data_IF_390595119764
#
_entry.id   IF_390595119764
#
_cell.length_a   1.000
_cell.length_b   1.000
_cell.length_c   1.000
_cell.angle_alpha   90.00
_cell.angle_beta   90.00
_cell.angle_gamma   90.00
#
_symmetry.space_group_name_H-M   'P 1'
#
loop_
_entity.id
_entity.type
_entity.pdbx_description
1 polymer ?
#
# COMPACT_ATOMS: atom_id res chain seq x y z
N UNK A 1 -5.64 14.42 17.59
CA UNK A 1 -4.93 13.04 17.90
C UNK A 1 -5.32 12.62 19.02
N UNK A 2 -5.42 11.19 19.55
CA UNK A 2 -5.65 10.69 20.57
C UNK A 2 -4.97 11.03 21.74
N UNK A 3 -4.99 11.95 22.72
CA UNK A 3 -4.11 12.14 23.45
C UNK A 3 -3.94 10.95 24.75
N UNK A 4 -2.49 10.52 25.03
CA UNK A 4 -2.31 9.16 25.61
C UNK A 4 -2.82 9.60 27.15
N UNK A 5 -3.44 8.31 27.74
CA UNK A 5 -3.63 8.07 28.88
C UNK A 5 -2.51 8.25 30.03
N UNK A 6 -2.39 8.95 30.85
CA UNK A 6 -1.37 8.74 32.25
C UNK A 6 -1.40 7.08 32.30
N UNK A 7 -1.86 6.41 31.99
CA UNK A 7 -1.88 4.65 32.59
C UNK A 7 -1.06 4.29 31.37
N UNK A 8 -1.33 4.53 29.89
CA UNK A 8 -0.09 4.30 28.95
C UNK A 8 1.23 4.46 28.96
N UNK A 9 1.27 6.25 29.27
CA UNK A 9 2.76 6.70 29.78
C UNK A 9 3.24 5.85 30.69
N UNK A 10 2.95 5.94 31.80
CA UNK A 10 3.21 4.67 33.04
C UNK A 10 3.67 3.64 32.33
N UNK A 11 2.45 2.92 31.67
CA UNK A 11 3.05 1.46 31.37
C UNK A 11 4.55 1.80 30.52
N UNK A 12 4.32 2.47 29.41
CA UNK A 12 5.57 2.62 28.57
C UNK A 12 7.03 2.81 29.65
N UNK A 13 6.65 3.64 30.23
CA UNK A 13 8.27 3.75 30.96
C UNK A 13 8.53 2.51 31.88
N UNK A 14 7.19 1.70 32.23
CA UNK A 14 7.90 0.87 33.12
C UNK A 14 7.99 -0.72 32.14
N UNK A 15 7.74 -0.53 30.56
CA UNK A 15 8.60 -1.49 29.68
C UNK A 15 9.42 -1.16 29.43
N UNK A 16 9.64 -0.04 29.05
CA UNK A 16 10.96 0.70 28.88
C UNK A 16 12.08 -0.10 29.62
N UNK A 17 12.00 -0.08 31.22
CA UNK A 17 12.92 0.36 32.23
C UNK A 17 13.08 -1.21 32.06
N UNK A 18 12.14 -2.36 32.52
CA UNK A 18 11.89 -3.56 32.75
C UNK A 18 13.01 -4.34 31.20
N UNK A 19 12.85 -3.40 30.20
CA UNK A 19 14.04 -4.27 28.77
C UNK A 19 15.33 -3.94 29.16
N UNK A 20 15.58 -2.41 29.65
CA UNK A 20 16.51 -1.74 29.88
C UNK A 20 17.59 -2.82 31.20
N UNK A 21 16.47 -2.74 32.14
CA UNK A 21 17.06 -4.35 33.37
C UNK A 21 17.02 -5.61 32.33
N UNK A 22 16.50 -6.20 31.69
CA UNK A 22 16.73 -7.09 31.01
C UNK A 22 17.73 -7.72 30.30
N UNK A 23 18.15 -6.48 29.38
CA UNK A 23 19.08 -6.35 28.46
C UNK A 23 20.55 -6.43 28.84
N UNK A 24 20.91 -5.76 30.47
CA UNK A 24 21.83 -5.70 30.59
C UNK A 24 22.23 -6.90 31.82
N UNK A 25 20.88 -7.61 32.19
CA UNK A 25 21.33 -8.98 32.87
C UNK A 25 21.57 -9.73 32.09
N UNK A 26 20.74 -9.90 30.58
CA UNK A 26 20.99 -10.79 29.79
C UNK A 26 22.46 -10.83 29.22
N UNK A 27 22.93 -9.67 28.69
CA UNK A 27 24.38 -9.43 28.12
C UNK A 27 25.33 -10.15 29.05
N UNK A 28 25.40 -9.51 30.77
CA UNK A 28 25.77 -10.14 31.32
C UNK A 28 25.99 -11.76 31.38
N UNK A 29 25.46 -12.88 30.75
CA UNK A 29 24.79 -14.09 30.60
C UNK A 29 25.79 -14.67 28.94
N UNK A 30 25.89 -13.91 28.12
CA UNK A 30 25.92 -14.30 27.18
C UNK A 30 27.74 -14.06 26.59
N UNK A 31 28.75 -14.90 25.88
CA UNK A 31 29.68 -14.95 25.81
C UNK A 31 30.36 -13.48 24.92
N UNK A 32 31.49 -13.31 25.38
CA UNK A 32 31.84 -11.61 24.94
C UNK A 32 31.73 -11.23 23.26
N UNK A 33 31.73 -12.29 22.46
CA UNK A 33 31.44 -12.13 21.00
C UNK A 33 29.73 -12.00 20.80
N UNK A 34 28.82 -11.74 21.80
CA UNK A 34 27.23 -11.76 21.87
C UNK A 34 26.51 -10.34 22.10
N UNK A 35 25.73 -10.05 21.63
CA UNK A 35 25.21 -8.73 22.76
C UNK A 35 24.02 -8.39 21.97
N UNK A 36 22.87 -8.54 22.85
CA UNK A 36 21.58 -8.07 22.66
C UNK A 36 21.44 -6.56 22.74
N UNK A 37 21.03 -5.88 21.74
CA UNK A 37 20.81 -4.53 21.80
C UNK A 37 19.24 -4.31 21.55
N UNK A 38 18.99 -2.87 22.10
CA UNK A 38 17.89 -2.14 22.10
C UNK A 38 17.86 -1.15 20.94
N UNK A 39 16.55 -2.32 20.27
CA UNK A 39 16.72 -1.19 18.92
C UNK A 39 15.54 -0.13 18.91
N UNK A 40 14.49 -0.30 19.96
CA UNK A 40 13.46 1.05 19.98
C UNK A 40 12.04 0.16 20.58
N UNK A 41 11.21 1.36 20.69
CA UNK A 41 10.06 0.99 21.36
C UNK A 41 8.98 1.83 20.54
N UNK A 42 7.79 1.02 20.00
CA UNK A 42 7.07 0.98 19.39
C UNK A 42 5.73 0.98 19.80
N UNK A 43 4.85 2.27 20.08
CA UNK A 43 3.43 2.21 21.45
C UNK A 43 2.62 1.26 20.42
N UNK A 44 2.19 1.18 18.70
CA UNK A 44 1.66 0.71 18.12
C UNK A 44 2.37 -0.26 16.92
N UNK A 45 1.66 -1.26 16.68
CA UNK A 45 2.03 -2.07 15.51
C UNK A 45 0.83 -2.58 15.29
N UNK A 46 1.11 -2.92 13.73
CA UNK A 46 0.15 -4.09 13.00
C UNK A 46 1.05 -4.91 12.19
N UNK A 47 1.04 -6.15 12.53
CA UNK A 47 1.26 -7.75 11.94
C UNK A 47 0.67 -8.57 11.21
N UNK A 48 0.71 -8.35 9.65
CA UNK A 48 0.51 -9.35 8.73
C UNK A 48 0.65 -10.75 8.88
N UNK A 49 1.67 -10.64 7.97
CA UNK A 49 2.74 -12.03 8.03
C UNK A 49 4.45 -11.64 8.32
N UNK A 50 5.18 -12.88 8.24
CA UNK A 50 6.70 -12.78 8.17
C UNK A 50 7.08 -11.36 6.97
N UNK A 51 8.16 -10.82 7.68
CA UNK A 51 8.34 -9.61 6.73
C UNK A 51 7.13 -8.62 6.38
N UNK A 52 6.22 -8.14 7.01
CA UNK A 52 4.89 -7.55 6.58
C UNK A 52 4.58 -6.83 7.68
N UNK A 53 4.60 -6.14 8.32
CA UNK A 53 4.62 -4.93 9.48
C UNK A 53 4.34 -3.80 9.41
N UNK A 54 3.84 -2.71 9.95
CA UNK A 54 3.62 -1.54 10.10
C UNK A 54 3.81 -0.94 11.86
N UNK A 55 4.91 -0.20 12.41
CA UNK A 55 4.82 0.23 13.71
C UNK A 55 4.58 2.06 13.55
N UNK A 56 4.31 2.82 14.33
CA UNK A 56 4.23 3.98 14.75
C UNK A 56 5.45 4.54 15.53
N UNK A 57 6.18 4.98 15.49
CA UNK A 57 6.79 5.85 15.71
C UNK A 57 7.28 7.40 16.10
N UNK A 58 6.92 8.58 17.23
CA UNK A 58 6.45 9.62 17.32
C UNK A 58 6.02 9.96 15.95
N UNK A 59 4.59 9.27 15.52
CA UNK A 59 3.80 9.81 14.65
C UNK A 59 3.58 9.59 13.36
N UNK A 60 4.95 8.83 12.82
CA UNK A 60 5.66 8.48 11.55
C UNK A 60 5.13 6.95 11.68
N UNK A 61 4.51 6.99 10.66
CA UNK A 61 4.87 5.27 10.27
C UNK A 61 6.59 4.63 9.69
N UNK A 62 6.54 3.12 10.22
CA UNK A 62 7.60 2.67 9.63
C UNK A 62 6.97 1.38 9.19
N UNK A 63 6.87 1.01 7.69
CA UNK A 63 6.47 0.09 7.12
C UNK A 63 7.64 -0.91 6.77
N UNK A 64 7.67 -2.54 6.74
CA UNK A 64 8.09 -3.32 5.95
C UNK A 64 7.24 -4.31 5.50
N UNK A 65 8.02 -4.12 4.23
CA UNK A 65 7.32 -5.63 3.53
C UNK A 65 5.69 -5.29 2.90
N UNK A 66 5.25 -4.38 3.23
CA UNK A 66 4.15 -3.49 2.74
C UNK A 66 4.23 -2.81 1.37
N UNK A 67 3.29 -2.97 0.76
CA UNK A 67 2.74 -2.38 -0.32
C UNK A 67 3.29 -0.61 -0.71
N UNK A 68 2.85 0.19 0.63
CA UNK A 68 3.72 1.51 0.70
C UNK A 68 5.15 1.60 0.14
N UNK A 69 6.36 0.53 0.43
CA UNK A 69 7.55 0.86 0.59
C UNK A 69 8.03 0.31 -0.90
N UNK A 70 6.42 -0.21 -1.89
CA UNK A 70 6.93 -0.88 -2.96
C UNK A 70 6.96 -0.28 -4.11
N UNK A 71 8.05 0.02 -4.97
CA UNK A 71 8.25 0.65 -6.20
C UNK A 71 7.09 0.11 -6.71
N UNK A 72 6.79 -0.84 -7.14
CA UNK A 72 6.30 -1.17 -8.14
C UNK A 72 4.02 -1.44 -8.10
N UNK A 73 4.42 -0.75 -6.86
CA UNK A 73 2.86 -0.13 -6.61
C UNK A 73 2.27 1.60 -7.02
N UNK A 74 1.26 1.74 -7.32
CA UNK A 74 0.80 2.97 -7.67
C UNK A 74 0.66 3.96 -6.54
N UNK A 75 1.23 5.16 -6.60
CA UNK A 75 0.97 6.28 -5.76
C UNK A 75 -0.29 6.33 -4.81
N UNK A 76 -1.38 6.33 -5.46
CA UNK A 76 -2.73 6.23 -5.22
C UNK A 76 -3.17 4.96 -3.97
N UNK A 77 -1.98 3.84 -4.03
CA UNK A 77 -2.40 2.63 -3.13
C UNK A 77 -1.73 2.73 -2.08
N UNK A 78 -0.60 3.00 -2.51
CA UNK A 78 0.05 3.73 -1.33
C UNK A 78 0.01 4.44 -0.34
N UNK A 79 -0.63 6.06 -0.62
CA UNK A 79 -0.82 7.07 0.11
C UNK A 79 -2.73 6.28 0.90
N UNK A 80 -3.68 5.81 0.08
CA UNK A 80 -4.27 4.66 0.43
C UNK A 80 -3.67 4.27 1.68
N UNK A 81 -2.77 3.30 1.41
CA UNK A 81 -2.54 2.17 2.54
C UNK A 81 -1.74 2.81 3.62
N UNK A 82 -1.31 4.36 3.80
CA UNK A 82 -0.38 4.92 4.55
C UNK A 82 -1.43 5.60 5.58
N UNK A 83 -2.63 6.01 4.67
CA UNK A 83 -3.85 7.03 5.33
C UNK A 83 -4.30 6.00 6.33
N UNK A 84 -4.81 4.56 5.91
CA UNK A 84 -5.63 3.93 6.84
C UNK A 84 -4.67 3.29 7.86
N UNK A 85 -3.41 3.49 7.68
CA UNK A 85 -2.37 3.09 8.90
C UNK A 85 -2.40 4.01 9.91
N UNK A 86 -2.41 5.09 9.39
CA UNK A 86 -2.58 6.26 10.04
C UNK A 86 -4.29 7.02 11.04
N UNK A 87 -4.71 6.57 10.27
CA UNK A 87 -6.07 5.83 10.74
C UNK A 87 -6.08 4.92 12.33
N UNK A 88 -6.01 4.08 11.63
CA UNK A 88 -5.93 2.43 12.94
C UNK A 88 -4.61 3.25 13.93
N UNK A 89 -3.49 3.33 13.52
CA UNK A 89 -1.81 3.36 14.42
C UNK A 89 -1.73 4.76 15.14
N UNK A 90 -2.11 5.83 14.75
CA UNK A 90 -2.36 7.04 15.17
C UNK A 90 -3.78 7.22 15.97
N UNK A 91 -4.79 7.26 15.16
CA UNK A 91 -6.14 7.60 15.85
C UNK A 91 -6.77 6.54 16.57
N UNK A 92 -6.12 5.62 16.09
CA UNK A 92 -6.94 4.11 16.79
C UNK A 92 -8.19 4.09 15.91
N UNK A 93 -8.78 4.40 15.24
CA UNK A 93 -10.02 5.06 14.39
C UNK A 93 -10.10 4.05 13.15
N UNK A 94 -10.68 2.72 13.22
CA UNK A 94 -11.05 1.71 12.02
C UNK A 94 -11.87 2.68 11.33
N UNK A 95 -13.44 3.32 11.83
CA UNK A 95 -13.81 3.81 10.46
C UNK A 95 -13.89 4.68 9.87
N UNK A 96 -12.90 5.89 10.36
CA UNK A 96 -11.72 6.59 9.96
C UNK A 96 -11.08 6.25 8.49
N UNK A 97 -10.62 5.02 8.88
CA UNK A 97 -9.72 4.06 7.94
C UNK A 97 -10.66 3.54 6.74
N UNK A 98 -12.26 3.52 7.26
CA UNK A 98 -13.18 2.97 5.89
C UNK A 98 -13.53 3.96 5.46
N UNK A 99 -13.90 4.99 5.76
CA UNK A 99 -14.65 6.64 4.86
C UNK A 99 -13.38 6.88 4.07
N UNK A 100 -11.99 6.51 4.60
CA UNK A 100 -10.40 6.95 3.68
C UNK A 100 -10.62 6.09 2.39
N UNK A 101 -10.89 4.78 2.64
CA UNK A 101 -11.10 3.67 1.64
C UNK A 101 -12.42 4.40 0.55
N UNK A 102 -13.41 4.17 1.73
CA UNK A 102 -14.51 5.29 0.57
C UNK A 102 -14.22 6.16 -0.54
N UNK A 103 -13.92 7.27 0.08
CA UNK A 103 -13.56 8.33 -0.49
C UNK A 103 -12.81 8.28 -1.91
N UNK A 104 -11.54 7.38 -1.27
CA UNK A 104 -10.83 6.79 -2.74
C UNK A 104 -11.15 6.48 -3.89
N UNK A 105 -12.03 5.34 -3.56
CA UNK A 105 -12.62 4.31 -4.39
C UNK A 105 -14.05 5.66 -5.32
N UNK A 106 -14.33 6.21 -4.85
CA UNK A 106 -14.97 6.95 -5.39
C UNK A 106 -14.54 7.85 -5.97
N UNK A 107 -13.61 8.44 -5.94
CA UNK A 107 -12.83 9.24 -6.91
C UNK A 107 -11.79 8.54 -8.10
N UNK A 108 -11.57 7.58 -7.54
CA UNK A 108 -11.47 6.35 -8.52
C UNK A 108 -12.14 5.89 -10.02
N UNK A 109 -13.12 5.20 -9.14
CA UNK A 109 -14.48 5.11 -10.21
C UNK A 109 -14.64 6.31 -10.38
N UNK A 110 -14.58 7.77 -10.11
CA UNK A 110 -15.33 8.96 -11.19
C UNK A 110 -14.31 9.20 -11.93
N UNK A 111 -12.88 9.25 -11.88
CA UNK A 111 -11.87 9.59 -13.28
C UNK A 111 -11.29 10.84 -12.35
N UNK A 112 -11.57 11.04 -11.60
CA UNK A 112 -11.04 12.24 -10.63
C UNK A 112 -9.06 12.27 -9.71
N UNK A 113 -9.07 10.97 -10.60
CA UNK A 113 -7.42 10.89 -9.81
C UNK A 113 -6.61 11.09 -10.74
N UNK A 114 -5.32 11.73 -10.71
CA UNK A 114 -4.66 12.43 -11.29
C UNK A 114 -3.63 11.34 -11.86
N UNK A 115 -3.30 10.58 -13.26
CA UNK A 115 -2.60 9.79 -14.16
C UNK A 115 -1.10 9.83 -13.22
N UNK A 116 -0.55 11.15 -12.75
CA UNK A 116 0.64 10.89 -11.79
C UNK A 116 0.12 9.91 -10.85
N UNK A 117 -0.80 9.89 -10.06
CA UNK A 117 -0.90 9.32 -8.77
C UNK A 117 -0.96 7.61 -9.41
N UNK A 118 -1.29 7.18 -10.51
CA UNK A 118 -1.37 5.97 -11.22
C UNK A 118 -0.20 5.18 -11.43
N UNK A 119 0.76 6.11 -12.02
CA UNK A 119 1.99 5.61 -12.24
C UNK A 119 2.65 4.25 -11.77
N UNK A 120 2.70 3.32 -12.57
CA UNK A 120 3.32 2.21 -12.26
C UNK A 120 5.22 1.94 -12.47
N UNK A 121 5.78 2.02 -11.94
CA UNK A 121 7.38 1.71 -11.80
C UNK A 121 7.88 0.16 -11.75
N UNK A 122 8.35 -0.20 -12.77
CA UNK A 122 8.54 -1.93 -13.02
C UNK A 122 10.33 -2.03 -13.61
N UNK A 123 11.42 -2.36 -13.38
CA UNK A 123 12.25 -2.40 -13.34
C UNK A 123 12.49 -3.53 -14.69
N UNK A 124 12.97 -3.56 -16.08
CA UNK A 124 13.53 -4.26 -17.25
C UNK A 124 14.60 -5.19 -16.55
N UNK A 125 14.65 -6.69 -16.82
CA UNK A 125 15.53 -7.44 -15.93
C UNK A 125 16.25 -8.16 -16.92
N UNK A 126 15.56 -8.19 -18.11
CA UNK A 126 16.73 -8.86 -19.53
C UNK A 126 16.19 -8.39 -20.46
N UNK A 127 16.65 -8.53 -21.79
CA UNK A 127 16.53 -8.01 -22.98
C UNK A 127 14.65 -8.54 -23.71
N UNK A 128 14.11 -7.21 -23.94
CA UNK A 128 12.86 -7.15 -23.92
C UNK A 128 12.78 -8.62 -24.88
N UNK A 129 13.29 -8.96 -25.64
CA UNK A 129 13.23 -10.77 -26.83
C UNK A 129 13.32 -11.33 -25.71
N UNK A 130 13.85 -11.40 -24.11
CA UNK A 130 13.49 -12.76 -23.66
C UNK A 130 12.79 -13.31 -22.88
N UNK A 131 11.89 -11.88 -22.79
CA UNK A 131 10.39 -12.24 -21.95
C UNK A 131 9.71 -13.94 -22.44
N UNK A 132 9.74 -14.69 -21.76
CA UNK A 132 8.45 -15.35 -22.09
C UNK A 132 7.49 -15.40 -21.77
N UNK A 133 6.86 -14.16 -20.83
CA UNK A 133 5.85 -13.95 -20.55
C UNK A 133 5.57 -12.26 -20.66
N UNK A 134 4.79 -11.91 -21.55
CA UNK A 134 4.58 -10.30 -22.04
C UNK A 134 3.77 -10.19 -21.37
N UNK A 135 4.51 -9.31 -20.04
CA UNK A 135 3.68 -8.18 -18.90
C UNK A 135 3.66 -6.83 -19.41
N UNK A 136 2.95 -6.22 -18.64
CA UNK A 136 2.45 -4.35 -18.64
C UNK A 136 3.55 -3.75 -18.64
N UNK A 137 4.50 -4.47 -18.37
CA UNK A 137 5.99 -3.62 -18.13
C UNK A 137 6.70 -3.63 -19.41
N UNK A 138 6.66 -4.55 -20.24
CA UNK A 138 7.56 -5.49 -21.44
C UNK A 138 6.56 -4.82 -22.37
N UNK A 139 5.44 -4.32 -22.65
CA UNK A 139 4.61 -3.56 -23.26
C UNK A 139 5.29 -2.54 -23.65
N UNK A 140 4.77 -1.35 -22.23
CA UNK A 140 5.02 -0.63 -22.08
C UNK A 140 6.92 -0.16 -22.74
N UNK A 141 7.81 -1.20 -22.26
CA UNK A 141 9.05 -0.77 -22.70
C UNK A 141 9.04 -1.53 -23.86
N UNK A 142 8.55 -2.15 -25.10
CA UNK A 142 8.41 -1.95 -26.20
C UNK A 142 8.07 -0.75 -27.29
N UNK A 143 6.87 -0.25 -26.47
CA UNK A 143 6.61 0.83 -27.32
C UNK A 143 7.27 2.19 -27.26
N UNK A 144 8.15 2.13 -25.93
CA UNK A 144 9.12 3.22 -26.12
C UNK A 144 10.20 2.75 -27.01
N UNK A 145 10.97 1.52 -26.79
CA UNK A 145 12.32 0.91 -28.06
C UNK A 145 11.37 1.37 -29.31
N UNK A 146 9.99 1.30 -29.43
CA UNK A 146 9.55 1.50 -31.23
C UNK A 146 9.63 3.16 -31.21
N UNK A 147 9.42 3.68 -30.51
CA UNK A 147 9.84 5.22 -30.25
C UNK A 147 11.20 5.68 -30.90
N UNK A 148 12.56 4.75 -30.56
CA UNK A 148 13.90 4.89 -30.39
C UNK A 148 14.26 5.18 -29.00
N UNK A 149 13.69 4.68 -28.27
CA UNK A 149 14.39 4.74 -26.94
C UNK A 149 15.24 3.43 -27.05
N UNK A 150 16.44 3.16 -26.25
CA UNK A 150 17.23 2.53 -25.97
C UNK A 150 16.75 1.76 -24.08
N UNK A 151 16.45 1.00 -24.52
CA UNK A 151 15.46 0.01 -23.03
C UNK A 151 16.73 -1.12 -23.38
N UNK A 152 17.20 -1.15 -21.57
CA UNK A 152 18.13 -2.34 -21.37
C UNK A 152 17.94 -3.03 -20.15
N UNK A 153 18.78 -3.86 -19.70
CA UNK A 153 18.68 -4.67 -18.79
C UNK A 153 18.98 -3.23 -17.48
N UNK A 154 18.02 -3.29 -16.44
CA UNK A 154 18.28 -2.06 -15.29
C UNK A 154 17.20 -1.03 -15.56
N UNK A 155 17.00 -0.67 -16.90
CA UNK A 155 15.90 0.45 -17.04
C UNK A 155 14.28 0.48 -16.16
N UNK A 156 13.94 1.36 -16.42
CA UNK A 156 12.88 1.78 -15.09
C UNK A 156 11.81 2.45 -16.02
N UNK A 157 10.83 1.66 -16.19
CA UNK A 157 9.49 1.59 -16.59
C UNK A 157 8.67 2.28 -16.45
N UNK A 158 8.04 3.29 -16.65
CA UNK A 158 6.80 4.49 -16.23
C UNK A 158 5.73 4.04 -17.17
N UNK A 159 4.62 3.17 -16.21
CA UNK A 159 3.31 2.99 -17.25
C UNK A 159 2.01 3.37 -16.82
N UNK A 160 1.30 3.38 -17.18
CA UNK A 160 -0.15 3.31 -16.47
C UNK A 160 -1.02 2.30 -17.20
N UNK A 161 -2.28 1.39 -16.88
CA UNK A 161 -2.80 0.91 -17.12
C UNK A 161 -4.69 1.90 -17.76
N UNK A 162 -4.68 1.63 -19.14
CA UNK A 162 -5.81 2.60 -19.36
C UNK A 162 -7.19 1.79 -19.81
N UNK A 163 -8.24 2.49 -20.20
CA UNK A 163 -9.54 1.77 -20.03
C UNK A 163 -9.32 1.24 -21.57
N UNK A 164 -9.68 -0.04 -21.83
CA UNK A 164 -10.04 -0.48 -23.16
C UNK A 164 -10.44 -2.47 -23.31
N UNK A 165 -10.00 -2.62 -24.06
CA UNK A 165 -10.35 -4.54 -24.63
C UNK A 165 -8.89 -5.02 -24.47
N UNK A 166 -9.27 -6.57 -24.44
CA UNK A 166 -7.93 -7.31 -24.15
C UNK A 166 -6.73 -7.25 -22.87
N UNK A 167 -6.31 -8.26 -23.01
CA UNK A 167 -4.94 -8.34 -21.38
C UNK A 167 -4.46 -7.19 -21.03
N UNK A 168 -4.18 -7.00 -19.91
CA UNK A 168 -3.86 -5.68 -19.06
C UNK A 168 -2.26 -5.65 -19.87
N UNK A 169 -2.15 -6.40 -20.26
CA UNK A 169 -0.66 -5.69 -20.76
C UNK A 169 -0.37 -5.02 -22.27
N UNK A 170 -1.38 -5.30 -22.92
CA UNK A 170 -1.77 -4.34 -23.92
C UNK A 170 -2.52 -3.29 -23.67
N UNK A 171 -2.68 -3.13 -22.61
CA UNK A 171 -3.24 -1.28 -21.90
C UNK A 171 -2.83 -1.30 -20.99
N UNK A 172 -1.12 -1.41 -21.03
CA UNK A 172 -0.18 -0.56 -20.60
C UNK A 172 -0.06 -0.31 -21.44
N UNK A 173 0.26 1.55 -21.00
CA UNK A 173 0.55 2.78 -21.55
C UNK A 173 2.09 3.63 -21.23
N UNK A 174 3.16 3.86 -21.70
CA UNK A 174 4.18 4.75 -20.70
C UNK A 174 3.19 5.53 -20.71
N UNK A 175 3.87 6.20 -19.31
CA UNK A 175 3.19 7.09 -19.05
C UNK A 175 3.37 8.85 -19.56
N UNK A 176 4.52 8.94 -20.40
CA UNK A 176 4.53 10.10 -21.17
C UNK A 176 3.58 9.73 -22.37
N UNK A 177 2.89 8.96 -22.70
CA UNK A 177 2.16 8.98 -23.70
C UNK A 177 0.16 8.93 -23.27
N UNK A 178 0.35 9.18 -21.93
CA UNK A 178 -0.62 8.76 -21.11
C UNK A 178 -2.09 10.33 -21.26
N UNK A 179 -1.80 11.20 -21.74
CA UNK A 179 -2.41 12.33 -21.60
C UNK A 179 -3.61 12.01 -22.34
N UNK A 180 -3.71 11.33 -23.27
CA UNK A 180 -4.91 11.27 -24.24
C UNK A 180 -5.42 9.97 -23.66
N UNK A 181 -5.58 9.43 -23.12
CA UNK A 181 -6.27 8.15 -22.18
C UNK A 181 -6.58 8.10 -20.97
N UNK A 182 -8.07 7.72 -20.56
CA UNK A 182 -8.40 7.31 -19.63
C UNK A 182 -8.14 6.14 -19.09
N UNK A 183 -7.78 6.36 -17.80
CA UNK A 183 -7.31 4.89 -16.86
C UNK A 183 -8.35 4.21 -16.79
N UNK A 184 -7.77 2.85 -16.49
CA UNK A 184 -8.42 1.66 -16.37
C UNK A 184 -9.06 1.62 -14.56
N UNK A 185 -10.37 2.08 -14.13
CA UNK A 185 -10.27 2.49 -13.07
C UNK A 185 -10.52 1.18 -12.05
N UNK A 186 -11.51 -0.05 -12.38
CA UNK A 186 -11.34 -1.67 -12.38
C UNK A 186 -9.87 -2.36 -11.86
N UNK A 187 -8.97 -1.81 -12.91
CA UNK A 187 -7.90 -1.94 -12.48
C UNK A 187 -7.24 -1.81 -11.69
N UNK A 188 -7.54 -0.47 -11.72
CA UNK A 188 -6.60 0.04 -10.03
C UNK A 188 -7.30 0.08 -8.78
N UNK A 189 -8.82 0.32 -8.80
CA UNK A 189 -9.52 -1.15 -7.71
C UNK A 189 -9.37 -2.39 -7.37
N UNK A 190 -8.82 -2.73 -8.41
CA UNK A 190 -8.69 -4.37 -8.07
C UNK A 190 -7.19 -5.10 -7.89
N UNK A 191 -6.38 -4.27 -8.56
CA UNK A 191 -5.17 -4.68 -8.68
C UNK A 191 -4.29 -3.94 -7.75
N UNK A 192 -4.73 -2.55 -7.39
CA UNK A 192 -3.46 -1.49 -6.76
C UNK A 192 -4.36 -1.31 -5.27
N UNK A 193 -5.83 -0.69 -5.22
CA UNK A 193 -6.49 -0.22 -3.96
C UNK A 193 -6.79 -1.63 -3.14
N UNK A 194 -7.77 -2.10 -3.62
CA UNK A 194 -8.16 -3.21 -2.44
C UNK A 194 -7.39 -4.07 -2.14
N UNK A 195 -6.27 -5.26 -2.95
CA UNK A 195 -4.98 -5.85 -2.68
C UNK A 195 -4.20 -5.02 -1.63
N UNK A 196 -4.41 -3.62 -1.23
CA UNK A 196 -2.89 -2.95 -0.31
C UNK A 196 -4.06 -3.05 0.61
N UNK A 197 -4.88 -2.81 0.70
CA UNK A 197 -5.66 -2.14 1.61
C UNK A 197 -6.31 -3.28 2.86
N UNK A 198 -6.67 -4.39 1.98
CA UNK A 198 -7.26 -5.48 2.79
C UNK A 198 -6.79 -6.71 3.62
N UNK A 199 -5.37 -6.64 3.17
CA UNK A 199 -4.44 -7.00 4.42
C UNK A 199 -4.35 -6.30 5.65
N UNK A 200 -4.93 -5.31 5.52
CA UNK A 200 -4.95 -4.46 7.04
C UNK A 200 -6.31 -4.76 7.83
N UNK A 201 -7.30 -4.47 6.60
CA UNK A 201 -8.87 -4.28 7.66
C UNK A 201 -9.21 -5.45 7.14
N UNK A 202 -8.87 -7.19 6.54
CA UNK A 202 -9.31 -8.32 6.81
C UNK A 202 -8.84 -8.72 8.47
N UNK A 203 -8.07 -8.08 9.45
CA UNK A 203 -7.79 -8.19 10.83
C UNK A 203 -8.96 -7.70 11.67
N UNK A 204 -9.68 -6.25 10.87
CA UNK A 204 -10.91 -5.91 11.45
C UNK A 204 -12.47 -5.95 11.00
N UNK A 205 -12.33 -7.56 10.36
CA UNK A 205 -13.82 -7.84 9.68
C UNK A 205 -14.08 -7.51 8.38
N UNK A 206 -13.42 -7.05 7.76
CA UNK A 206 -13.64 -6.25 6.35
C UNK A 206 -12.88 -7.13 5.37
N UNK A 207 -13.83 -7.89 4.36
CA UNK A 207 -13.39 -8.96 3.24
C UNK A 207 -13.48 -7.82 2.12
N UNK A 208 -12.14 -8.33 1.33
CA UNK A 208 -12.22 -8.03 0.04
C UNK A 208 -13.55 -7.59 -1.03
N UNK A 209 -14.78 -8.07 -0.90
CA UNK A 209 -16.15 -8.18 -1.53
C UNK A 209 -16.51 -6.63 -0.33
N UNK A 210 -16.87 -6.75 1.10
CA UNK A 210 -16.97 -5.49 1.36
C UNK A 210 -16.38 -4.23 1.28
N UNK A 211 -14.96 -4.64 1.31
CA UNK A 211 -14.24 -3.19 1.13
C UNK A 211 -14.71 -2.62 -0.65
N UNK A 212 -14.76 -3.93 -1.85
CA UNK A 212 -15.50 -3.35 -3.00
C UNK A 212 -16.53 -2.50 -3.02
N UNK A 213 -17.62 -2.78 -2.10
CA UNK A 213 -18.77 -2.61 -1.77
C UNK A 213 -19.16 -0.86 -1.13
N UNK A 214 -17.54 -0.92 -0.49
CA UNK A 214 -17.55 0.90 -0.16
C UNK A 214 -18.08 1.53 -1.22
N UNK A 215 -17.15 1.27 -2.19
CA UNK A 215 -17.26 1.79 -3.51
C UNK A 215 -18.58 2.04 -4.63
N UNK A 216 -19.40 1.57 -3.94
CA UNK A 216 -20.71 1.53 -5.27
C UNK A 216 -21.33 2.33 -4.12
N UNK A 217 -22.15 3.22 -5.09
CA UNK A 217 -23.23 3.70 -4.90
C UNK A 217 -24.50 3.40 -3.79
N UNK A 218 -24.52 3.82 -2.48
CA UNK A 218 -25.77 3.30 -1.67
C UNK A 218 -26.79 2.67 -2.73
N UNK A 219 -26.95 1.40 -2.85
CA UNK A 219 -28.24 1.36 -3.40
C UNK A 219 -29.78 2.10 -2.24
N UNK A 220 -30.03 2.71 -3.37
CA UNK A 220 -31.21 3.66 -3.07
C UNK A 220 -32.10 2.64 -2.15
N UNK A 221 -32.35 2.49 -0.78
CA UNK A 221 -33.27 2.04 -0.39
C UNK A 221 -34.90 2.48 -1.31
N UNK A 222 -35.25 1.67 -1.94
CA UNK A 222 -36.60 1.94 -2.51
C UNK A 222 -37.64 2.10 -1.68
N UNK A 223 -38.48 2.53 -1.40
CA UNK A 223 -39.51 3.28 -0.77
C UNK A 223 -39.90 1.62 -0.25
N UNK A 224 -40.17 0.78 -1.04
CA UNK A 224 -40.44 -0.45 -0.82
C UNK A 224 -40.17 -1.54 0.69
N UNK A 225 -38.81 -1.14 1.21
CA UNK A 225 -37.93 -1.46 2.00
C UNK A 225 -38.71 -0.74 3.04
N UNK A 226 -39.89 -0.38 3.20
CA UNK A 226 -40.80 0.44 4.64
C UNK A 226 -42.39 0.19 4.58
N UNK A 227 -42.55 -0.88 3.33
CA UNK A 227 -43.89 -1.07 3.43
C UNK A 227 -44.36 -2.81 3.37
#
# INVERSE_FOLDING_TARGET
>A
MVAETDKQIALEEEIKSQAHKFLVDFNATLPESMELEYEGFYRRGFFVTKKRYAVIEDGVIIAKGLELVRRDWAPVAKDTQQGILMAILKDGDVEKAVQIIRKILKKVKSGDVDMKDLIIHTQITKKLSDYKQIGPHVVAAQRLEDKGMKIGRGTIIQYVVVKGKGPISQRAIPFEDSEKYIYDSDYYIDNQIIPAVSRIMESFGYTKQKLKELGEKEKQKTLDSFF
#
